data_IF_346507193954
#
_entry.id   IF_346507193954
#
_cell.length_a   1.000
_cell.length_b   1.000
_cell.length_c   1.000
_cell.angle_alpha   90.00
_cell.angle_beta   90.00
_cell.angle_gamma   90.00
#
_symmetry.space_group_name_H-M   'P 1'
#
loop_
_entity.id
_entity.type
_entity.pdbx_description
1 polymer ?
#
# COMPACT_ATOMS: atom_id res chain seq x y z
N UNK A 1 -24.38 3.68 6.28
CA UNK A 1 -23.22 2.98 5.33
C UNK A 1 -23.16 2.02 4.77
N UNK A 2 -22.70 1.60 3.55
CA UNK A 2 -22.91 0.71 2.70
C UNK A 2 -21.36 0.10 3.66
N UNK A 3 -21.29 -1.53 3.59
CA UNK A 3 -20.02 -2.29 4.19
C UNK A 3 -18.41 -1.59 3.43
N UNK A 4 -18.94 -1.39 2.33
CA UNK A 4 -17.68 -0.85 1.17
C UNK A 4 -16.81 0.41 1.69
N UNK A 5 -18.13 1.42 2.23
CA UNK A 5 -17.34 2.66 2.87
C UNK A 5 -16.85 2.64 4.26
N UNK A 6 -17.27 1.54 5.12
CA UNK A 6 -16.44 1.37 6.05
C UNK A 6 -15.53 0.69 6.02
N UNK A 7 -15.04 -0.02 5.14
CA UNK A 7 -13.59 -0.47 4.72
C UNK A 7 -12.67 0.17 4.51
N UNK A 8 -13.31 1.21 3.39
CA UNK A 8 -12.56 2.32 2.83
C UNK A 8 -11.70 3.27 3.76
N UNK A 9 -13.12 3.92 4.64
CA UNK A 9 -12.46 4.49 5.83
C UNK A 9 -11.57 3.72 6.98
N UNK A 10 -11.55 2.33 7.07
CA UNK A 10 -11.29 1.36 7.80
C UNK A 10 -9.31 1.40 7.33
N UNK A 11 -9.74 1.62 6.25
CA UNK A 11 -7.97 1.65 5.31
C UNK A 11 -7.19 2.93 4.95
N UNK A 12 -8.07 4.02 5.11
CA UNK A 12 -7.59 5.31 5.03
C UNK A 12 -7.12 5.34 6.83
N UNK A 13 -7.63 4.97 7.45
CA UNK A 13 -7.33 5.22 9.00
C UNK A 13 -6.18 4.45 9.36
N UNK A 14 -5.97 3.16 8.97
CA UNK A 14 -5.44 2.25 8.72
C UNK A 14 -3.79 2.72 9.16
N UNK A 15 -3.73 3.66 7.85
CA UNK A 15 -2.38 4.17 8.19
C UNK A 15 -1.49 5.11 8.71
N UNK A 16 -2.66 5.97 9.03
CA UNK A 16 -2.21 6.70 10.20
C UNK A 16 -2.10 6.20 11.74
N UNK A 17 -2.92 5.47 12.10
CA UNK A 17 -2.39 4.19 13.03
C UNK A 17 -1.36 3.57 13.42
N UNK A 18 -0.61 2.81 11.99
CA UNK A 18 0.58 2.54 11.94
C UNK A 18 1.33 3.15 12.52
N UNK A 19 1.72 4.76 11.66
CA UNK A 19 2.25 5.64 12.18
C UNK A 19 1.94 6.32 13.77
N UNK A 20 1.36 6.01 14.16
CA UNK A 20 1.08 6.62 15.62
C UNK A 20 1.97 5.28 16.43
N UNK A 21 1.45 4.07 16.30
CA UNK A 21 2.05 2.59 16.94
C UNK A 21 3.74 3.13 16.77
N UNK A 22 4.32 3.39 15.56
CA UNK A 22 5.03 3.15 15.15
C UNK A 22 6.26 4.33 16.05
N UNK A 23 5.56 5.22 16.09
CA UNK A 23 6.27 6.80 16.43
C UNK A 23 6.24 6.19 18.04
N UNK A 24 5.07 5.73 18.77
CA UNK A 24 5.01 5.60 20.06
C UNK A 24 6.10 4.68 20.51
N UNK A 25 6.41 3.37 19.25
CA UNK A 25 7.57 2.20 20.00
C UNK A 25 9.18 2.67 20.03
N UNK A 26 9.16 3.60 18.85
CA UNK A 26 10.87 4.79 19.04
C UNK A 26 10.49 5.64 20.02
N UNK A 27 10.03 5.62 21.25
CA UNK A 27 10.24 6.89 21.81
C UNK A 27 9.45 8.33 21.91
N UNK A 28 8.81 8.00 20.85
CA UNK A 28 8.19 9.82 20.83
C UNK A 28 9.22 11.15 20.09
N UNK A 29 10.04 10.60 19.04
CA UNK A 29 10.90 12.03 18.89
C UNK A 29 9.94 12.64 18.18
N UNK A 30 10.23 13.92 18.69
CA UNK A 30 9.33 15.07 18.49
C UNK A 30 10.04 16.04 17.35
N UNK A 31 11.59 15.79 16.67
CA UNK A 31 11.92 16.48 15.73
C UNK A 31 11.91 15.52 14.22
N UNK A 32 11.86 15.65 13.09
CA UNK A 32 12.59 15.29 12.22
C UNK A 32 13.82 14.82 11.70
N UNK A 33 14.48 13.90 12.16
CA UNK A 33 15.62 13.23 12.28
C UNK A 33 16.50 13.34 10.28
N UNK A 34 15.39 13.04 9.61
CA UNK A 34 15.50 13.19 8.42
C UNK A 34 14.87 14.15 7.54
N UNK A 35 15.37 14.40 6.54
CA UNK A 35 14.64 15.87 5.79
C UNK A 35 15.19 15.01 4.20
N UNK A 36 13.72 14.96 3.39
CA UNK A 36 13.61 14.28 2.17
C UNK A 36 13.79 15.82 1.35
N UNK A 37 14.58 15.40 0.13
CA UNK A 37 15.00 16.40 -0.86
C UNK A 37 13.34 16.45 -1.63
N UNK A 38 12.55 17.45 -1.99
CA UNK A 38 11.82 17.61 -3.10
C UNK A 38 11.76 16.34 -3.85
N UNK A 39 12.74 16.33 -4.74
CA UNK A 39 13.02 15.13 -5.80
C UNK A 39 12.43 13.78 -5.16
N UNK A 40 12.52 13.36 -3.94
CA UNK A 40 12.81 12.16 -3.23
C UNK A 40 11.28 11.89 -2.60
N UNK A 41 10.88 13.38 -2.65
CA UNK A 41 9.07 13.18 -2.30
C UNK A 41 8.21 12.71 -3.44
N UNK A 42 8.47 13.34 -4.63
CA UNK A 42 7.72 13.69 -6.04
C UNK A 42 7.99 11.56 -5.83
N UNK A 43 9.06 11.64 -5.93
CA UNK A 43 9.27 9.86 -6.67
C UNK A 43 8.29 9.19 -5.78
N UNK A 44 8.57 9.29 -4.58
CA UNK A 44 8.83 8.03 -3.52
C UNK A 44 6.66 8.11 -3.17
N UNK A 45 6.04 9.25 -3.30
CA UNK A 45 5.14 9.71 -3.10
C UNK A 45 4.13 10.09 -4.34
N UNK A 46 4.54 9.92 -5.68
CA UNK A 46 4.00 10.38 -6.76
C UNK A 46 4.09 9.32 -7.89
N UNK A 47 5.28 9.23 -8.08
CA UNK A 47 5.51 8.43 -9.54
C UNK A 47 5.99 7.19 -9.33
N UNK A 48 6.60 7.16 -8.42
CA UNK A 48 6.44 5.81 -8.39
C UNK A 48 5.10 4.75 -7.98
N UNK A 49 4.60 5.34 -6.83
CA UNK A 49 2.94 4.35 -6.63
C UNK A 49 1.75 4.45 -8.24
N UNK A 50 2.61 5.69 -8.84
CA UNK A 50 1.21 5.47 -10.19
C UNK A 50 1.98 4.61 -11.21
N UNK A 51 3.27 4.17 -11.10
CA UNK A 51 4.04 3.61 -11.99
C UNK A 51 3.55 2.24 -11.69
N UNK A 52 3.72 1.80 -10.12
CA UNK A 52 3.73 0.45 -9.71
C UNK A 52 2.20 -0.11 -9.56
N UNK A 53 0.88 0.68 -9.34
CA UNK A 53 -0.14 -0.05 -9.38
C UNK A 53 -0.65 0.39 -11.10
N UNK A 54 -0.29 1.15 -12.14
CA UNK A 54 -0.26 0.54 -13.73
C UNK A 54 0.19 -0.15 -13.60
N UNK A 55 1.09 -1.45 -13.31
CA UNK A 55 2.09 -2.63 -13.81
C UNK A 55 1.05 -3.28 -12.77
N UNK A 56 1.24 -3.53 -11.55
CA UNK A 56 0.28 -4.44 -10.78
C UNK A 56 -1.33 -4.55 -10.86
N UNK A 57 -1.76 -3.58 -10.89
CA UNK A 57 -3.55 -3.47 -10.68
C UNK A 57 -3.65 -3.32 -12.41
N UNK A 58 -3.38 -2.65 -12.93
CA UNK A 58 -3.71 -2.11 -14.56
C UNK A 58 -3.17 -2.82 -15.40
N UNK A 59 -2.24 -4.00 -15.57
CA UNK A 59 -1.91 -4.76 -16.08
C UNK A 59 -1.85 -6.18 -15.61
N UNK A 60 -1.04 -6.41 -14.64
CA UNK A 60 -1.11 -7.86 -13.90
C UNK A 60 -2.41 -8.31 -13.08
N UNK A 61 -2.61 -7.65 -12.30
CA UNK A 61 -3.57 -8.63 -11.41
C UNK A 61 -5.28 -8.30 -12.84
N UNK A 62 -5.07 -7.29 -13.78
CA UNK A 62 -6.56 -7.13 -14.30
C UNK A 62 -5.92 -8.29 -15.64
N UNK A 63 -5.35 -8.79 -15.94
CA UNK A 63 -4.69 -9.62 -16.85
C UNK A 63 -5.36 -11.26 -15.89
N UNK A 64 -5.07 -11.54 -14.87
CA UNK A 64 -5.04 -12.39 -13.71
C UNK A 64 -6.56 -12.56 -13.43
N UNK A 65 -7.66 -11.31 -13.74
CA UNK A 65 -8.62 -11.23 -13.70
C UNK A 65 -9.64 -11.72 -15.02
N UNK A 66 -8.73 -11.49 -16.17
CA UNK A 66 -9.33 -12.52 -17.41
C UNK A 66 -9.45 -13.82 -17.04
N UNK A 67 -9.13 -14.76 -16.74
CA UNK A 67 -8.88 -16.37 -15.99
C UNK A 67 -10.07 -15.95 -15.11
N UNK A 68 -11.57 -16.14 -15.01
CA UNK A 68 -12.75 -16.54 -14.23
C UNK A 68 -12.49 -17.11 -12.73
N UNK A 69 -11.51 -18.00 -12.97
CA UNK A 69 -11.39 -18.85 -11.70
C UNK A 69 -10.44 -18.12 -10.67
N UNK A 70 -9.54 -17.27 -10.97
CA UNK A 70 -8.54 -16.04 -10.37
C UNK A 70 -9.70 -14.91 -9.96
N UNK A 71 -10.52 -14.77 -10.37
CA UNK A 71 -11.32 -13.78 -9.80
C UNK A 71 -12.40 -13.88 -9.22
N UNK A 72 -12.31 -15.55 -8.15
CA UNK A 72 -13.53 -15.77 -7.55
C UNK A 72 -12.64 -15.46 -6.11
N UNK A 73 -13.71 -14.99 -4.91
CA UNK A 73 -13.07 -14.27 -4.03
C UNK A 73 -13.47 -15.87 -2.57
N UNK A 74 -12.41 -15.38 -1.67
CA UNK A 74 -12.47 -15.93 -0.55
C UNK A 74 -12.15 -15.15 0.32
N UNK A 75 -13.37 -15.04 1.55
CA UNK A 75 -13.66 -14.19 2.24
C UNK A 75 -13.17 -12.68 2.35
N UNK A 76 -13.60 -12.34 0.82
CA UNK A 76 -13.50 -10.96 0.27
C UNK A 76 -12.49 -10.83 -0.39
N UNK A 77 -11.43 -12.03 -0.49
CA UNK A 77 -9.59 -11.79 -1.19
C UNK A 77 -9.93 -12.53 -2.45
N UNK A 78 -9.81 -11.87 -3.19
CA UNK A 78 -9.32 -12.80 -5.00
C UNK A 78 -8.21 -13.24 -5.43
N UNK A 79 -8.12 -14.45 -6.09
CA UNK A 79 -6.93 -14.93 -6.23
C UNK A 79 -5.82 -13.82 -6.87
N UNK A 80 -6.54 -13.24 -8.08
CA UNK A 80 -6.15 -12.34 -8.69
C UNK A 80 -4.98 -11.26 -7.93
N UNK A 81 -6.31 -10.36 -6.81
CA UNK A 81 -5.33 -9.87 -5.79
C UNK A 81 -4.45 -10.44 -5.05
N UNK A 82 -4.38 -12.08 -4.05
CA UNK A 82 -3.60 -12.28 -3.57
C UNK A 82 -2.25 -12.70 -4.30
N UNK A 83 -2.22 -12.77 -5.66
CA UNK A 83 -1.23 -12.96 -6.41
C UNK A 83 -0.26 -12.15 -6.72
N UNK A 84 -1.12 -11.02 -7.14
CA UNK A 84 -0.45 -9.71 -7.46
C UNK A 84 -0.06 -8.74 -6.27
N UNK A 85 -0.65 -9.17 -5.11
CA UNK A 85 0.15 -8.32 -4.06
C UNK A 85 1.20 -9.17 -3.39
N UNK A 86 1.00 -10.48 -3.42
CA UNK A 86 2.40 -11.40 -3.27
C UNK A 86 3.60 -10.94 -3.99
N UNK A 87 3.11 -10.99 -5.49
CA UNK A 87 4.41 -10.35 -6.32
C UNK A 87 4.70 -9.07 -6.30
N UNK A 88 4.02 -8.39 -5.92
CA UNK A 88 4.33 -6.55 -5.19
C UNK A 88 5.55 -6.39 -4.35
N UNK A 89 4.74 -7.44 -3.07
CA UNK A 89 5.82 -7.64 -2.05
C UNK A 89 6.88 -8.34 -2.20
N UNK A 90 7.10 -9.19 -2.80
CA UNK A 90 8.58 -10.05 -3.24
C UNK A 90 9.67 -9.23 -3.84
N UNK A 91 8.85 -8.17 -4.63
CA UNK A 91 10.14 -7.25 -5.39
C UNK A 91 10.33 -6.33 -4.61
N UNK A 92 9.61 -6.05 -3.50
CA UNK A 92 10.45 -5.28 -2.22
C UNK A 92 10.92 -5.97 -1.43
N UNK A 93 11.35 -7.05 -1.00
CA UNK A 93 12.53 -7.92 -0.41
C UNK A 93 13.93 -7.66 -0.88
N UNK A 94 14.21 -7.23 -2.27
CA UNK A 94 15.45 -6.22 -2.77
C UNK A 94 15.88 -5.12 -1.99
N UNK A 95 14.79 -4.17 -1.49
CA UNK A 95 14.73 -3.46 -0.76
C UNK A 95 14.92 -3.08 0.76
N UNK A 96 14.21 -4.37 1.52
CA UNK A 96 13.86 -4.46 2.91
C UNK A 96 13.78 -5.46 3.68
N UNK A 97 14.40 -5.72 4.78
CA UNK A 97 14.27 -6.94 5.68
C UNK A 97 12.95 -7.58 5.85
N UNK A 98 13.31 -8.82 5.83
CA UNK A 98 11.99 -9.95 6.19
C UNK A 98 10.65 -9.45 7.45
N UNK A 99 11.52 -8.79 8.03
CA UNK A 99 10.12 -8.57 8.87
C UNK A 99 9.37 -7.68 8.46
N UNK A 100 9.50 -6.61 7.55
CA UNK A 100 8.73 -5.19 7.21
C UNK A 100 7.73 -5.77 5.83
N UNK A 101 7.99 -7.25 5.17
CA UNK A 101 7.43 -7.39 4.39
C UNK A 101 5.78 -7.46 4.36
N UNK A 102 5.45 -7.90 6.12
CA UNK A 102 4.34 -8.22 6.17
C UNK A 102 3.77 -6.73 6.38
N UNK A 103 4.25 -5.61 6.82
CA UNK A 103 3.39 -4.41 6.63
C UNK A 103 3.68 -3.82 5.39
N UNK A 104 4.23 -4.38 4.07
CA UNK A 104 4.11 -4.05 2.64
C UNK A 104 3.07 -4.94 2.21
N UNK A 105 2.95 -6.24 2.44
CA UNK A 105 2.12 -6.63 1.47
C UNK A 105 0.57 -6.63 2.06
N UNK A 106 0.06 -6.11 3.77
CA UNK A 106 -1.02 -5.63 3.84
C UNK A 106 -2.05 -4.71 2.92
N UNK A 107 -1.30 -3.37 3.26
CA UNK A 107 -1.42 -2.42 1.87
C UNK A 107 -1.93 -2.67 1.01
N UNK A 108 -0.60 -3.73 0.05
CA UNK A 108 -1.20 -4.14 -1.38
C UNK A 108 -2.19 -5.18 -1.62
N UNK A 109 -2.71 -6.02 -0.86
CA UNK A 109 -3.81 -6.13 -0.39
C UNK A 109 -5.31 -5.59 -0.40
N UNK A 110 -5.28 -4.15 0.62
CA UNK A 110 -6.04 -3.31 0.33
C UNK A 110 -6.25 -2.96 -1.12
N UNK A 111 -5.34 -2.28 -1.37
CA UNK A 111 -5.22 -1.45 -2.66
C UNK A 111 -5.37 -2.51 -4.09
N UNK A 112 -5.35 -3.58 -4.32
CA UNK A 112 -6.05 -4.82 -5.40
C UNK A 112 -7.52 -5.28 -4.67
N UNK A 113 -7.87 -4.87 -3.28
CA UNK A 113 -9.10 -5.51 -2.91
C UNK A 113 -9.96 -4.39 -3.52
N UNK A 114 -9.78 -2.74 -3.89
CA UNK A 114 -10.43 -2.03 -3.80
C UNK A 114 -10.43 -1.31 -5.80
N UNK A 115 -9.27 -2.07 -6.39
CA UNK A 115 -9.31 -2.33 -7.67
C UNK A 115 -10.41 -3.13 -8.37
N UNK A 116 -10.30 -4.24 -7.30
CA UNK A 116 -11.53 -5.74 -7.49
C UNK A 116 -12.54 -4.82 -7.71
N UNK A 117 -12.84 -4.22 -6.93
CA UNK A 117 -14.04 -3.73 -6.93
C UNK A 117 -14.79 -2.41 -7.66
N UNK A 118 -14.14 -1.82 -7.81
CA UNK A 118 -14.64 -0.22 -8.51
C UNK A 118 -14.10 -0.52 -10.03
N UNK A 119 -12.59 -1.32 -10.40
CA UNK A 119 -12.18 -1.44 -11.38
C UNK A 119 -11.51 0.05 -11.89
N UNK A 120 -10.86 0.65 -11.01
CA UNK A 120 -10.81 2.22 -11.75
C UNK A 120 -9.65 1.88 -10.63
N UNK A 121 -8.14 2.59 -11.53
CA UNK A 121 -7.21 3.04 -11.01
C UNK A 121 -6.54 4.07 -9.56
N UNK A 122 -7.76 5.10 -9.91
CA UNK A 122 -7.40 6.24 -9.01
C UNK A 122 -7.96 5.82 -7.35
N UNK A 123 -8.45 4.75 -7.19
CA UNK A 123 -8.76 4.24 -5.68
C UNK A 123 -7.31 3.63 -5.05
N UNK A 124 -6.77 2.36 -6.03
CA UNK A 124 -5.19 1.87 -5.29
C UNK A 124 -4.22 2.95 -5.53
N UNK A 125 -4.47 3.63 -6.10
CA UNK A 125 -3.38 4.83 -6.47
C UNK A 125 -3.28 5.58 -5.47
N UNK A 126 -4.49 6.27 -4.59
CA UNK A 126 -4.63 7.52 -3.62
C UNK A 126 -4.46 7.11 -2.53
N UNK A 127 -4.66 5.36 -2.54
CA UNK A 127 -4.52 4.66 -1.11
C UNK A 127 -2.83 3.98 -0.97
N UNK A 128 -2.25 4.10 -1.95
CA UNK A 128 -0.97 3.47 -2.10
C UNK A 128 -0.33 5.19 -1.54
N UNK A 129 -0.40 6.46 -1.77
CA UNK A 129 0.18 7.76 -2.08
C UNK A 129 -0.11 7.57 -0.87
N UNK A 130 -1.12 7.64 -0.16
CA UNK A 130 -1.50 8.54 1.57
C UNK A 130 -0.03 6.94 1.89
N UNK A 131 -0.43 5.80 1.90
CA UNK A 131 0.44 4.82 2.48
C UNK A 131 2.30 5.36 2.91
N UNK A 132 2.30 5.79 1.47
CA UNK A 132 3.65 6.00 1.18
C UNK A 132 3.79 7.36 2.14
N UNK A 133 2.85 8.09 1.99
CA UNK A 133 3.46 9.68 2.63
C UNK A 133 3.49 9.58 4.40
N UNK A 134 2.40 8.30 4.67
CA UNK A 134 2.74 8.07 6.19
C UNK A 134 3.86 7.27 6.19
N UNK A 135 4.48 6.46 5.26
CA UNK A 135 5.74 5.67 5.65
C UNK A 135 6.63 6.67 5.41
N UNK A 136 6.48 7.67 5.02
CA UNK A 136 8.03 8.32 5.00
C UNK A 136 7.73 9.64 6.20
N UNK A 137 6.56 9.65 6.38
CA UNK A 137 6.62 10.21 8.02
C UNK A 137 7.43 9.84 9.19
N UNK A 138 6.80 8.53 9.06
CA UNK A 138 7.55 7.47 9.71
C UNK A 138 8.84 7.40 10.04
N UNK A 139 9.29 7.04 8.82
CA UNK A 139 10.54 7.06 8.27
C UNK A 139 11.72 8.74 8.71
N UNK A 140 10.81 9.78 8.42
CA UNK A 140 11.50 11.13 9.02
C UNK A 140 11.77 10.81 10.41
N UNK A 141 11.15 10.19 10.88
CA UNK A 141 10.86 10.91 12.73
C UNK A 141 11.80 10.06 13.18
N UNK A 142 11.95 8.60 12.78
CA UNK A 142 12.57 7.60 13.29
C UNK A 142 14.30 7.54 12.94
N UNK A 143 14.34 7.21 11.39
CA UNK A 143 15.90 7.35 11.30
C UNK A 143 16.66 8.16 11.51
N UNK A 144 17.71 8.18 12.29
CA UNK A 144 18.97 8.21 12.26
C UNK A 144 20.29 8.20 11.35
#
# INVERSE_FOLDING_TARGET
MNNNNKLLWGSVLLAPFLVLCAWLAAGLPMELQYHPKTRTILLIILLIPLCEEIVFRGLLQNELASYGRLRRTLLGLSWDNLISSTLFTLVHVFYFDSALLLVIELPALLFGYFYSQYRRLIFPVLLHIWYNAHALLVYCLVSH
#
